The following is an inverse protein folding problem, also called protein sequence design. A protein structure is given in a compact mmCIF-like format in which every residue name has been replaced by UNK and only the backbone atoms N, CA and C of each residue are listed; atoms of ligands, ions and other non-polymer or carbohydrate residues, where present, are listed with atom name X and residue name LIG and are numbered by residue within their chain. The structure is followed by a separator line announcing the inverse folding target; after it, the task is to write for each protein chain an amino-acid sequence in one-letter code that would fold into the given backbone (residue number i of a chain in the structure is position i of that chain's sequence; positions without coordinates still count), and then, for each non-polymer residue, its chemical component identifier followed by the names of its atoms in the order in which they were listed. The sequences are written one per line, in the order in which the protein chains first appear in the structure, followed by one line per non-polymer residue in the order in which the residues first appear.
data_IF_811449141706
#
_entry.id   IF_811449141706
#
_cell.length_a   1.000
_cell.length_b   1.000
_cell.length_c   1.000
_cell.angle_alpha   90.00
_cell.angle_beta   90.00
_cell.angle_gamma   90.00
#
_symmetry.space_group_name_H-M   'P 1'
#
loop_
_entity.id
_entity.type
_entity.pdbx_description
1 polymer ?
#
# COMPACT_ATOMS: atom_id res chain seq x y z
N UNK A 1 -7.06 4.36 -13.11
CA UNK A 1 -5.89 4.21 -12.64
C UNK A 1 -5.72 5.85 -12.95
N UNK A 2 -4.81 5.98 -11.28
CA UNK A 2 -5.02 7.38 -10.92
C UNK A 2 -4.39 7.11 -9.19
N UNK A 3 -4.71 7.09 -8.77
CA UNK A 3 -4.79 6.94 -6.98
C UNK A 3 -2.73 6.90 -6.66
N UNK A 4 -2.02 5.48 -7.74
CA UNK A 4 -1.03 5.10 -7.66
C UNK A 4 0.10 6.42 -8.21
N UNK A 5 -0.69 6.49 -9.15
CA UNK A 5 0.37 7.57 -10.63
C UNK A 5 1.40 8.40 -9.95
N UNK A 6 0.89 9.24 -9.18
CA UNK A 6 1.63 10.44 -8.80
C UNK A 6 3.22 9.56 -7.83
N UNK A 7 2.64 8.87 -7.18
CA UNK A 7 3.78 8.06 -6.37
C UNK A 7 4.77 7.14 -7.60
N UNK A 8 4.39 7.15 -8.69
CA UNK A 8 5.21 6.84 -9.98
C UNK A 8 6.23 7.99 -10.24
N UNK A 9 5.68 8.75 -10.35
CA UNK A 9 6.35 9.94 -10.68
C UNK A 9 6.64 10.41 -9.70
N UNK A 10 6.73 10.70 -8.22
CA UNK A 10 7.54 10.88 -7.31
C UNK A 10 9.19 10.04 -7.24
N UNK A 11 8.89 8.74 -7.43
CA UNK A 11 9.93 7.76 -7.45
C UNK A 11 11.00 8.24 -8.48
N UNK A 12 10.04 8.36 -9.52
CA UNK A 12 11.21 8.12 -10.82
C UNK A 12 12.68 9.72 -10.60
N UNK A 13 11.12 10.71 -10.47
CA UNK A 13 11.71 11.91 -10.13
C UNK A 13 12.94 11.92 -8.85
N UNK A 14 12.75 11.16 -7.81
CA UNK A 14 13.86 10.89 -6.40
C UNK A 14 14.74 10.67 -7.20
N UNK A 15 14.76 9.27 -8.19
CA UNK A 15 15.90 8.31 -8.98
C UNK A 15 16.69 9.03 -9.38
N UNK A 16 15.58 9.73 -10.83
CA UNK A 16 16.55 11.04 -11.74
C UNK A 16 17.51 11.86 -11.02
N UNK A 17 16.78 12.54 -10.31
CA UNK A 17 17.64 13.56 -9.18
C UNK A 17 18.81 13.11 -8.30
N UNK A 18 18.90 11.50 -8.07
CA UNK A 18 19.79 10.95 -7.24
C UNK A 18 19.51 10.81 -5.65
N UNK A 19 18.01 11.66 -5.66
CA UNK A 19 17.78 11.50 -4.15
C UNK A 19 16.94 9.71 -3.71
N UNK A 20 17.03 9.05 -4.44
CA UNK A 20 16.79 7.75 -4.46
C UNK A 20 17.52 6.85 -4.91
N UNK A 21 18.72 5.90 -4.03
CA UNK A 21 19.35 4.88 -4.88
C UNK A 21 18.46 3.50 -4.35
N UNK A 22 17.79 2.93 -5.24
CA UNK A 22 17.61 1.55 -5.10
C UNK A 22 18.39 0.42 -4.55
N UNK A 23 19.50 0.70 -4.36
CA UNK A 23 21.01 -0.22 -4.68
C UNK A 23 21.05 -0.60 -2.89
N UNK A 24 20.82 0.84 -2.27
CA UNK A 24 21.03 1.88 -1.06
C UNK A 24 19.29 1.39 -0.34
N UNK A 25 20.26 0.23 0.79
CA UNK A 25 19.08 -0.34 1.53
C UNK A 25 18.47 0.78 2.52
N UNK A 26 19.13 1.80 3.21
CA UNK A 26 18.70 2.48 3.82
C UNK A 26 17.78 3.99 3.20
N UNK A 27 17.91 4.41 2.15
CA UNK A 27 16.89 5.01 0.89
C UNK A 27 15.81 3.98 0.85
N UNK A 28 16.05 2.51 0.78
CA UNK A 28 14.48 1.97 0.73
C UNK A 28 14.25 1.79 1.42
N UNK A 29 14.32 1.43 2.52
CA UNK A 29 13.77 1.63 3.57
C UNK A 29 13.35 2.90 4.65
N UNK A 30 13.86 4.09 4.12
CA UNK A 30 13.34 5.38 4.85
C UNK A 30 11.79 5.71 3.63
N UNK A 31 11.77 5.10 2.13
CA UNK A 31 11.21 5.23 1.05
C UNK A 31 10.13 4.40 1.64
N UNK A 32 10.18 2.90 1.95
CA UNK A 32 9.12 2.34 2.83
C UNK A 32 8.62 2.86 4.01
N UNK A 33 9.10 3.50 4.96
CA UNK A 33 8.63 4.05 6.19
C UNK A 33 7.62 4.83 5.97
N UNK A 34 7.64 6.29 4.70
CA UNK A 34 7.17 7.42 4.43
C UNK A 34 6.50 6.85 3.56
N UNK A 35 6.00 6.25 2.32
CA UNK A 35 5.24 6.01 1.00
C UNK A 35 4.37 4.63 1.19
N UNK A 36 4.94 3.89 1.98
CA UNK A 36 3.53 2.31 1.63
C UNK A 36 2.29 3.31 3.27
N UNK A 37 2.72 4.02 4.11
CA UNK A 37 1.34 4.14 4.91
C UNK A 37 0.65 5.61 4.09
N UNK A 38 1.36 6.31 3.10
CA UNK A 38 0.79 7.05 2.40
C UNK A 38 0.06 6.65 1.10
N UNK A 39 0.43 5.61 0.06
CA UNK A 39 -0.01 4.62 -0.74
C UNK A 39 -1.02 4.27 0.07
N UNK A 40 -1.42 3.47 1.22
CA UNK A 40 -2.21 2.35 1.90
C UNK A 40 -3.75 3.80 2.42
N UNK A 41 -3.42 4.97 2.82
CA UNK A 41 -3.93 5.97 2.70
C UNK A 41 -4.61 6.37 1.72
N UNK A 42 -4.02 6.66 0.47
CA UNK A 42 -4.67 7.14 -0.88
C UNK A 42 -5.24 5.81 -2.17
N UNK A 43 -5.10 4.48 -1.16
CA UNK A 43 -5.70 3.31 -2.21
C UNK A 43 -6.88 3.38 -1.22
N UNK A 44 -7.42 3.93 0.07
CA UNK A 44 -8.73 3.75 1.16
C UNK A 44 -9.20 4.73 0.75
N UNK A 45 -8.60 6.14 0.30
CA UNK A 45 -9.48 7.22 -0.15
C UNK A 45 -10.39 7.03 -1.48
N UNK A 46 -9.18 6.65 -2.11
CA UNK A 46 -9.80 6.36 -3.92
C UNK A 46 -10.89 4.98 -3.72
N UNK A 47 -10.53 3.75 -2.77
CA UNK A 47 -11.83 3.16 -2.60
C UNK A 47 -12.78 3.48 -2.10
N UNK A 48 -12.75 3.98 -0.92
CA UNK A 48 -14.20 5.02 -0.37
C UNK A 48 -14.86 5.85 -1.41
N UNK A 49 -14.31 6.63 -2.28
CA UNK A 49 -14.58 7.32 -2.94
C UNK A 49 -15.63 6.46 -4.45
N UNK A 50 -14.56 5.47 -4.94
CA UNK A 50 -14.99 4.75 -5.56
C UNK A 50 -16.15 4.01 -5.28
N UNK A 51 -16.14 3.12 -4.38
CA UNK A 51 -17.13 2.04 -3.99
C UNK A 51 -18.65 3.09 -3.03
N UNK A 52 -18.36 4.90 -3.27
CA UNK A 52 -19.75 5.02 -2.86
C UNK A 52 -19.96 6.40 -4.07
N UNK A 53 -19.37 6.33 -5.32
CA UNK A 53 -19.94 7.41 -5.85
C UNK A 53 -21.00 7.03 -6.95
N UNK A 54 -22.12 8.08 -7.09
CA UNK A 54 -23.18 8.00 -7.77
C UNK A 54 -23.28 7.46 -9.14
N UNK A 55 -23.66 6.25 -9.49
CA UNK A 55 -23.33 5.68 -11.46
C UNK A 55 -25.07 6.03 -12.17
N UNK A 56 -24.44 7.09 -13.00
CA UNK A 56 -25.31 7.37 -13.80
C UNK A 56 -26.16 6.51 -14.65
N UNK A 57 -25.35 5.56 -14.79
CA UNK A 57 -26.60 4.32 -15.34
C UNK A 57 -27.28 3.82 -14.48
N UNK A 58 -26.88 3.51 -13.40
CA UNK A 58 -27.95 2.72 -12.20
C UNK A 58 -28.92 3.86 -11.47
N UNK A 59 -29.05 4.47 -12.15
CA UNK A 59 -30.20 5.79 -11.47
C UNK A 59 -29.58 6.38 -10.36
N UNK A 60 -28.54 6.95 -10.30
CA UNK A 60 -27.43 7.20 -9.03
C UNK A 60 -27.29 6.38 -8.09
N UNK A 61 -27.26 5.48 -8.11
CA UNK A 61 -26.74 4.12 -7.15
C UNK A 61 -25.52 4.41 -6.93
N UNK A 62 -24.89 4.02 -5.79
CA UNK A 62 -23.57 4.06 -5.65
C UNK A 62 -23.39 2.38 -5.69
N UNK A 63 -22.38 1.42 -6.11
CA UNK A 63 -21.52 0.46 -5.88
C UNK A 63 -21.76 -0.35 -5.05
N UNK A 64 -22.18 0.43 -3.41
CA UNK A 64 -22.17 -0.35 -2.59
C UNK A 64 -23.56 -0.36 -2.22
N UNK A 65 -23.96 0.41 -2.86
CA UNK A 65 -26.06 0.54 -2.98
C UNK A 65 -26.46 -0.97 -3.60
N UNK A 66 -25.78 -0.37 -4.66
CA UNK A 66 -26.03 -1.72 -5.45
C UNK A 66 -25.65 -3.08 -4.98
N UNK A 67 -24.64 -3.58 -4.39
CA UNK A 67 -24.54 -4.77 -3.67
C UNK A 67 -25.30 -4.70 -2.75
N UNK A 68 -25.71 -4.19 -1.85
CA UNK A 68 -26.96 -4.54 -1.18
C UNK A 68 -27.61 -4.87 -1.35
N UNK A 69 -28.44 -4.07 -2.50
CA UNK A 69 -29.47 -4.40 -2.98
C UNK A 69 -29.31 -5.68 -3.97
N UNK A 70 -28.80 -5.89 -4.37
CA UNK A 70 -27.96 -7.15 -5.12
C UNK A 70 -28.37 -8.46 -3.89
N UNK A 71 -28.04 -8.28 -2.94
CA UNK A 71 -27.72 -9.26 -2.30
C UNK A 71 -29.51 -9.37 -1.14
N UNK A 72 -30.28 -8.49 -1.46
CA UNK A 72 -31.55 -8.73 -1.04
C UNK A 72 -32.49 -9.21 -2.51
N UNK A 73 -32.25 -8.91 -3.28
CA UNK A 73 -32.89 -9.44 -4.34
C UNK A 73 -32.20 -11.02 -5.03
N UNK A 74 -31.11 -11.53 -4.36
CA UNK A 74 -30.91 -12.15 -4.67
C UNK A 74 -29.54 -12.71 -3.56
N UNK A 75 -29.84 -13.35 -2.55
CA UNK A 75 -29.55 -13.74 -1.12
C UNK A 75 -28.75 -15.15 -1.51
N UNK A 76 -27.35 -14.70 -1.23
CA UNK A 76 -26.13 -15.38 -1.04
C UNK A 76 -26.15 -15.63 0.23
N UNK A 77 -26.08 -17.53 0.42
CA UNK A 77 -26.02 -18.01 1.37
C UNK A 77 -24.32 -17.34 1.91
N UNK A 78 -24.22 -17.14 3.02
CA UNK A 78 -22.61 -16.27 3.71
C UNK A 78 -21.50 -17.57 3.25
N UNK A 79 -20.68 -17.04 2.52
CA UNK A 79 -19.17 -18.04 2.58
C UNK A 79 -18.80 -19.12 3.36
N UNK A 80 -19.28 -18.93 4.96
CA UNK A 80 -19.31 -19.30 6.08
C UNK A 80 -20.18 -20.60 5.96
N UNK A 81 -21.51 -20.60 5.33
CA UNK A 81 -22.57 -21.55 5.42
C UNK A 81 -22.52 -22.26 4.24
N UNK A 82 -22.00 -22.06 3.50
CA UNK A 82 -21.57 -22.27 1.52
C UNK A 82 -20.91 -23.50 2.67
N UNK A 83 -20.78 -25.02 2.26
CA UNK A 83 -20.04 -26.14 2.56
C UNK A 83 -19.67 -25.99 1.07
N UNK A 84 -18.88 -25.45 0.63
CA UNK A 84 -17.91 -25.21 -0.62
C UNK A 84 -17.00 -26.28 0.05
N UNK A 85 -17.06 -27.71 -0.35
CA UNK A 85 -15.98 -28.09 -0.65
C UNK A 85 -14.59 -27.88 -0.92
N UNK A 86 -13.87 -28.07 0.33
CA UNK A 86 -12.34 -27.42 -0.14
C UNK A 86 -11.94 -27.59 -1.44
N UNK A 87 -11.76 -26.73 -2.09
CA UNK A 87 -11.33 -27.33 -3.72
C UNK A 87 -9.82 -28.10 -3.30
N UNK A 88 -9.65 -29.24 -3.85
CA UNK A 88 -8.65 -29.84 -4.21
C UNK A 88 -8.19 -29.27 -5.37
N UNK A 89 -7.26 -28.40 -5.19
CA UNK A 89 -6.78 -27.78 -6.59
C UNK A 89 -5.54 -28.28 -6.62
N UNK A 90 -4.75 -29.14 -6.09
CA UNK A 90 -4.23 -30.47 -6.49
C UNK A 90 -4.61 -31.53 -7.43
N UNK A 91 -5.54 -31.83 -6.90
CA UNK A 91 -6.66 -32.88 -8.31
C UNK A 91 -7.57 -32.10 -9.12
N UNK A 92 -7.64 -30.75 -9.46
CA UNK A 92 -8.30 -30.42 -10.10
C UNK A 92 -7.74 -30.51 -12.10
N UNK A 93 -6.28 -30.86 -11.20
CA UNK A 93 -5.54 -30.56 -13.10
C UNK A 93 -5.02 -29.17 -13.32
N UNK A 94 -5.35 -28.54 -12.95
CA UNK A 94 -4.88 -27.43 -12.85
C UNK A 94 -4.38 -26.72 -11.63
N UNK A 95 -2.85 -27.53 -11.45
CA UNK A 95 -1.77 -27.08 -10.89
C UNK A 95 -1.25 -25.86 -11.92
N UNK A 96 -1.66 -24.76 -11.84
CA UNK A 96 -0.83 -23.74 -12.72
C UNK A 96 0.06 -23.27 -11.29
N UNK A 97 0.89 -24.33 -11.61
CA UNK A 97 2.33 -23.61 -10.74
C UNK A 97 2.67 -22.50 -10.52
N UNK A 98 2.76 -22.40 -9.22
CA UNK A 98 3.20 -21.07 -8.89
C UNK A 98 1.83 -20.58 -8.36
N UNK A 99 1.26 -19.97 -7.13
CA UNK A 99 0.52 -19.18 -6.96
C UNK A 99 1.62 -17.64 -6.87
N UNK A 100 1.52 -17.17 -8.16
CA UNK A 100 2.93 -15.77 -8.37
C UNK A 100 2.62 -14.82 -7.64
N UNK A 101 2.11 -15.26 -6.32
CA UNK A 101 2.56 -14.12 -5.18
C UNK A 101 4.00 -13.90 -5.60
N UNK A 102 3.90 -12.40 -5.67
CA UNK A 102 5.28 -11.40 -6.00
C UNK A 102 5.80 -11.89 -4.47
N UNK A 103 7.26 -12.23 -4.60
CA UNK A 103 7.77 -12.96 -3.41
C UNK A 103 8.30 -11.37 -3.46
N UNK A 104 8.29 -10.85 -2.46
CA UNK A 104 8.54 -9.48 -1.99
C UNK A 104 10.00 -10.06 -1.28
N UNK A 105 10.97 -9.54 -1.54
CA UNK A 105 12.47 -9.37 -0.98
C UNK A 105 12.09 -8.74 0.70
N UNK A 106 12.43 -9.45 1.63
CA UNK A 106 12.34 -9.32 3.10
C UNK A 106 13.96 -8.58 3.20
N UNK A 107 13.66 -6.87 3.47
CA UNK A 107 14.60 -6.63 3.69
C UNK A 107 14.93 -6.17 5.38
N UNK A 108 15.71 -6.52 5.39
CA UNK A 108 16.22 -5.86 7.13
C UNK A 108 15.92 -4.64 6.96
N UNK A 109 15.67 -4.08 8.23
CA UNK A 109 15.89 -2.92 8.68
C UNK A 109 16.92 -1.95 9.20
N UNK A 110 17.82 -0.90 8.39
CA UNK A 110 18.94 -0.97 8.98
C UNK A 110 18.99 -0.21 10.73
N UNK A 111 18.12 -0.06 10.69
CA UNK A 111 17.98 0.45 12.35
C UNK A 111 17.82 -0.58 13.40
N UNK A 112 18.40 -0.80 14.40
CA UNK A 112 18.04 -1.19 15.49
C UNK A 112 16.69 -1.20 16.55
N UNK A 113 15.85 -1.73 17.02
CA UNK A 113 14.77 -1.83 17.78
C UNK A 113 14.49 -0.15 18.12
N UNK A 114 15.21 0.53 19.22
CA UNK A 114 15.53 1.93 19.77
C UNK A 114 15.51 2.60 18.78
N UNK A 115 16.46 2.69 17.79
CA UNK A 115 16.64 3.68 16.67
C UNK A 115 15.32 3.59 15.78
N UNK A 116 14.79 2.76 15.63
CA UNK A 116 13.36 2.69 14.92
C UNK A 116 12.35 3.18 15.87
N UNK A 117 12.03 3.43 17.15
CA UNK A 117 11.40 4.18 18.58
C UNK A 117 11.60 5.30 18.15
N UNK A 118 13.06 5.76 18.11
CA UNK A 118 13.02 7.27 17.84
C UNK A 118 12.81 8.07 16.80
N UNK A 119 12.67 7.04 15.31
CA UNK A 119 12.29 7.65 13.85
C UNK A 119 10.85 8.07 14.47
N UNK A 120 9.87 7.26 14.77
CA UNK A 120 8.59 6.68 15.08
C UNK A 120 7.96 8.01 15.81
N UNK A 121 8.72 8.58 17.22
CA UNK A 121 8.49 9.55 17.89
C UNK A 121 8.93 11.11 17.65
N UNK A 122 9.67 10.90 16.09
CA UNK A 122 10.02 12.44 15.74
C UNK A 122 9.84 12.22 14.36
N UNK A 123 9.60 11.36 13.78
CA UNK A 123 8.83 11.34 12.11
C UNK A 123 7.60 10.74 11.70
N UNK A 124 6.18 11.66 12.06
CA UNK A 124 5.16 10.98 11.80
C UNK A 124 5.13 10.49 9.98
N UNK A 125 5.01 9.52 9.21
CA UNK A 125 4.77 9.01 7.98
C UNK A 125 3.94 10.37 6.74
N UNK A 126 2.69 10.44 8.00
CA UNK A 126 1.42 10.83 7.42
C UNK A 126 1.05 11.65 7.87
N UNK A 127 1.98 12.67 7.98
CA UNK A 127 2.15 14.11 8.46
C UNK A 127 1.94 15.13 7.00
N UNK A 128 1.27 16.02 7.50
CA UNK A 128 0.89 16.65 5.78
C UNK A 128 2.25 17.67 5.81
N UNK A 129 2.40 16.94 4.23
CA UNK A 129 3.18 17.17 3.03
C UNK A 129 3.02 18.43 2.52
N UNK A 130 4.10 19.42 2.56
CA UNK A 130 4.07 20.56 1.21
C UNK A 130 4.52 20.11 -0.51
N UNK A 131 4.91 18.65 -0.53
CA UNK A 131 5.67 18.17 -1.76
C UNK A 131 5.15 16.72 -1.73
N UNK A 132 4.16 16.39 -1.87
CA UNK A 132 3.33 14.78 -1.77
C UNK A 132 4.37 13.71 -0.79
N UNK A 133 5.24 13.95 0.15
CA UNK A 133 5.73 12.85 0.93
C UNK A 133 7.43 13.16 0.70
N UNK A 134 7.87 14.24 -0.64
CA UNK A 134 8.87 13.98 -0.66
C UNK A 134 9.95 14.95 0.80
N UNK A 135 8.93 15.80 0.78
CA UNK A 135 9.68 16.90 2.09
C UNK A 135 10.46 15.55 3.29
N UNK A 136 9.27 14.61 3.04
CA UNK A 136 9.22 13.99 4.72
C UNK A 136 10.01 12.59 4.34
N UNK A 137 10.35 12.32 3.30
CA UNK A 137 11.46 11.26 2.59
C UNK A 137 12.29 11.71 2.99
N UNK A 138 12.90 12.99 2.41
CA UNK A 138 14.51 13.65 2.65
C UNK A 138 14.74 13.78 4.04
N UNK A 139 13.62 14.52 5.23
CA UNK A 139 14.25 14.75 6.60
C UNK A 139 14.21 13.25 7.26
N UNK A 140 13.14 12.22 6.61
CA UNK A 140 13.44 10.97 7.09
C UNK A 140 14.94 10.05 7.03
N UNK A 141 15.32 10.20 5.79
CA UNK A 141 16.85 10.00 4.89
C UNK A 141 17.91 10.34 5.78
N UNK A 142 18.00 12.19 5.99
CA UNK A 142 19.00 12.30 6.36
C UNK A 142 18.85 11.69 8.13
N UNK A 143 17.78 12.20 9.02
CA UNK A 143 17.33 11.60 10.24
C UNK A 143 17.80 10.40 10.61
N UNK A 144 17.64 8.98 9.04
CA UNK A 144 18.01 7.89 9.29
C UNK A 144 19.93 8.01 9.31
N UNK A 145 20.49 8.43 8.28
CA UNK A 145 21.57 8.34 7.74
C UNK A 145 22.02 8.57 9.15
N UNK A 146 22.24 10.14 9.54
CA UNK A 146 22.79 10.53 11.17
C UNK A 146 22.23 9.33 12.23
N UNK A 147 21.27 8.66 12.48
CA UNK A 147 21.45 7.43 13.36
C UNK A 147 22.43 6.42 12.78
N UNK A 148 22.51 6.11 11.69
CA UNK A 148 23.86 5.25 11.17
C UNK A 148 25.19 5.40 11.74
N UNK A 149 25.35 6.67 11.09
CA UNK A 149 26.78 7.16 11.63
C UNK A 149 27.19 7.26 12.67
N UNK A 150 26.24 7.13 13.53
CA UNK A 150 26.85 7.74 15.09
C UNK A 150 26.49 6.38 15.75
N UNK A 151 26.48 4.85 14.74
CA UNK A 151 26.76 3.80 15.83
C UNK A 151 28.05 3.28 16.04
#
# INVERSE_FOLDING_TARGET
MGATQVFYHIFRMLEEEGYLDLTNTTHFFCLHYVFLPRLQLTLDLFRGGWDNHPLRTEQNMTPNQLWELGQIQHPIPDPEDLNIPEIDWEQSGDVSELHHGVNVPQFESPLSPEQLRLLKEHIDPLQPSQNNGVDIYLETLAYVENLVENQ
#
